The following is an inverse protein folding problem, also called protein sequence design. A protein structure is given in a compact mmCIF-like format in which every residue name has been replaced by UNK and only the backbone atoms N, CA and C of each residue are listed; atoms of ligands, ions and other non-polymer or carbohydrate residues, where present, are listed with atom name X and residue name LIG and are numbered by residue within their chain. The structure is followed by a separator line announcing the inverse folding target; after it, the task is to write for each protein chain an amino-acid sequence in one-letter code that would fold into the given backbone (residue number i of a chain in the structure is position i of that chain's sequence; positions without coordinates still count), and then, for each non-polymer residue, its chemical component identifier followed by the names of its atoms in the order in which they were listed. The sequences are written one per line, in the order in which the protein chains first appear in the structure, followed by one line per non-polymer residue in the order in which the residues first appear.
data_IF_989772096539
#
_entry.id   IF_989772096539
#
_cell.length_a   1.000
_cell.length_b   1.000
_cell.length_c   1.000
_cell.angle_alpha   90.00
_cell.angle_beta   90.00
_cell.angle_gamma   90.00
#
_symmetry.space_group_name_H-M   'P 1'
#
loop_
_entity.id
_entity.type
_entity.pdbx_description
1 polymer ?
#
# COMPACT_ATOMS: atom_id res chain seq x y z
N UNK A 1 32.02 35.14 9.50
CA UNK A 1 30.56 34.78 9.80
C UNK A 1 31.26 33.21 10.80
N UNK A 2 31.84 32.75 9.74
CA UNK A 2 32.56 31.51 10.31
C UNK A 2 33.46 31.59 11.45
N UNK A 3 34.22 32.41 12.10
CA UNK A 3 34.96 32.83 13.17
C UNK A 3 34.10 33.34 13.88
N UNK A 4 32.28 33.29 13.79
CA UNK A 4 31.47 33.97 14.79
C UNK A 4 30.59 32.55 15.49
N UNK A 5 30.46 31.87 13.71
CA UNK A 5 29.56 30.44 14.21
C UNK A 5 31.14 29.50 15.42
N UNK A 6 32.51 29.67 15.13
CA UNK A 6 33.20 28.76 16.14
C UNK A 6 33.43 29.22 17.02
N UNK A 7 33.02 30.40 17.29
CA UNK A 7 32.94 31.28 18.47
C UNK A 7 31.95 30.89 19.89
N UNK A 8 30.62 30.58 19.25
CA UNK A 8 29.25 30.08 19.90
C UNK A 8 28.76 28.67 19.71
N UNK A 9 29.85 27.82 18.50
CA UNK A 9 29.34 26.12 18.55
C UNK A 9 30.41 25.92 17.59
N UNK A 10 31.91 25.56 18.15
CA UNK A 10 32.76 24.90 17.82
C UNK A 10 32.75 23.63 17.10
N UNK A 11 31.86 22.98 17.34
CA UNK A 11 31.66 21.86 16.65
C UNK A 11 30.29 22.10 15.60
N UNK A 12 29.58 22.80 14.82
CA UNK A 12 29.31 23.46 13.71
C UNK A 12 29.72 23.02 12.59
N UNK A 13 31.00 23.02 12.55
CA UNK A 13 31.75 22.54 11.51
C UNK A 13 31.76 21.22 10.80
N UNK A 14 31.76 20.04 12.22
CA UNK A 14 32.09 19.02 12.49
C UNK A 14 30.93 18.46 12.36
N UNK A 15 29.45 18.86 12.86
CA UNK A 15 28.47 18.63 12.60
C UNK A 15 27.39 18.55 11.26
N UNK A 16 27.68 19.76 10.58
CA UNK A 16 27.68 20.48 9.13
C UNK A 16 28.21 19.28 8.11
N UNK A 17 29.46 18.75 8.64
CA UNK A 17 30.10 17.98 7.48
C UNK A 17 29.28 16.40 7.68
N UNK A 18 29.26 15.81 8.94
CA UNK A 18 28.54 14.34 9.34
C UNK A 18 27.06 14.53 8.49
N UNK A 19 26.46 16.02 8.59
CA UNK A 19 25.25 15.90 7.96
C UNK A 19 25.06 15.87 6.75
N UNK A 20 26.52 16.01 5.83
CA UNK A 20 26.42 16.58 4.52
C UNK A 20 27.06 14.88 4.25
N UNK A 21 27.10 13.58 4.92
CA UNK A 21 27.27 12.33 4.20
C UNK A 21 25.75 11.69 4.57
N UNK A 22 24.75 13.01 5.31
CA UNK A 22 23.28 12.18 4.76
C UNK A 22 22.39 12.38 4.02
N UNK A 23 23.48 12.95 2.72
CA UNK A 23 22.62 13.35 1.40
C UNK A 23 21.80 11.99 0.54
N UNK A 24 20.61 11.60 0.31
CA UNK A 24 19.86 10.95 -0.04
C UNK A 24 18.74 11.34 -1.27
N UNK A 25 18.66 10.37 -1.92
CA UNK A 25 17.65 10.64 -3.03
C UNK A 25 16.39 9.47 -2.66
N UNK A 26 15.47 9.85 -2.38
CA UNK A 26 14.65 8.54 -2.01
C UNK A 26 13.16 8.32 -2.43
N UNK A 27 12.06 7.13 -3.01
CA UNK A 27 11.16 7.36 -3.33
C UNK A 27 10.12 6.82 -2.52
N UNK A 28 8.85 7.37 -2.40
CA UNK A 28 7.68 6.55 -1.50
C UNK A 28 6.49 6.79 -2.76
N UNK A 29 5.72 5.64 -2.57
CA UNK A 29 4.48 5.46 -3.58
C UNK A 29 3.64 5.99 -2.16
N UNK A 30 2.42 6.71 -2.67
CA UNK A 30 1.31 7.29 -1.86
C UNK A 30 0.24 7.21 -2.15
N UNK A 31 -0.23 6.00 -3.34
CA UNK A 31 -1.24 5.61 -3.62
C UNK A 31 -1.90 6.75 -5.21
N UNK A 32 -2.88 6.34 -5.50
CA UNK A 32 -3.55 6.50 -6.69
C UNK A 32 -2.90 7.02 -8.15
N UNK A 33 -1.36 6.28 -7.61
CA UNK A 33 -0.96 6.01 -9.08
C UNK A 33 0.29 7.06 -8.51
N UNK A 34 0.45 7.75 -7.50
CA UNK A 34 1.38 9.11 -7.10
C UNK A 34 2.40 8.27 -6.44
N UNK A 35 3.45 9.19 -6.55
CA UNK A 35 4.75 8.97 -5.63
C UNK A 35 5.43 10.09 -5.28
N UNK A 36 5.62 10.32 -4.08
CA UNK A 36 6.68 10.98 -3.15
C UNK A 36 8.16 10.58 -3.89
N UNK A 37 9.11 12.24 -4.31
CA UNK A 37 10.31 12.11 -4.85
C UNK A 37 10.67 13.18 -3.54
N UNK A 38 12.01 12.46 -2.77
CA UNK A 38 12.40 12.82 -1.72
C UNK A 38 14.22 13.18 -2.01
N UNK A 39 14.56 14.57 -1.56
CA UNK A 39 15.84 14.77 -2.06
C UNK A 39 16.30 15.55 -0.64
N UNK A 40 17.08 14.97 0.24
CA UNK A 40 18.23 15.74 0.85
C UNK A 40 19.35 16.09 0.58
N UNK A 41 19.70 17.66 1.15
CA UNK A 41 20.88 17.85 0.49
C UNK A 41 21.28 18.98 1.65
N UNK A 42 22.27 19.65 1.15
CA UNK A 42 23.09 20.99 2.29
C UNK A 42 21.88 21.86 1.33
N UNK A 43 21.46 23.06 2.30
CA UNK A 43 20.15 24.05 2.23
C UNK A 43 20.17 24.78 1.22
N UNK A 44 21.62 25.36 0.87
CA UNK A 44 21.69 26.34 -0.16
C UNK A 44 21.44 25.43 -1.53
N UNK A 45 21.89 23.60 -1.42
CA UNK A 45 21.72 23.91 -2.63
C UNK A 45 20.44 22.88 -3.09
N UNK A 46 19.52 22.45 -1.67
CA UNK A 46 17.80 22.59 -2.24
C UNK A 46 17.65 23.53 -2.41
N UNK A 47 18.07 24.90 -2.11
CA UNK A 47 17.31 26.18 -2.43
C UNK A 47 17.44 26.35 -3.75
N UNK A 48 18.48 26.64 -4.37
CA UNK A 48 19.00 26.61 -5.78
C UNK A 48 18.22 25.71 -6.24
N UNK A 49 18.00 24.58 -6.15
CA UNK A 49 16.93 23.71 -6.87
C UNK A 49 15.07 23.48 -6.60
N UNK A 50 15.52 23.85 -5.55
CA UNK A 50 13.63 24.24 -5.58
C UNK A 50 13.54 25.85 -6.43
N UNK A 51 14.31 26.59 -6.43
CA UNK A 51 14.19 28.05 -6.87
C UNK A 51 14.44 27.76 -8.60
N UNK A 52 15.06 26.99 -9.04
CA UNK A 52 15.34 26.56 -10.41
C UNK A 52 13.72 25.39 -10.73
N UNK A 53 13.30 24.93 -10.13
CA UNK A 53 12.08 24.31 -10.07
C UNK A 53 10.67 25.52 -10.26
N UNK A 54 10.98 26.28 -9.43
CA UNK A 54 9.91 27.66 -9.43
C UNK A 54 9.83 28.02 -10.65
N UNK A 55 11.00 28.88 -11.16
CA UNK A 55 10.92 29.49 -12.07
C UNK A 55 10.74 28.53 -13.71
N UNK A 56 11.23 27.18 -13.66
CA UNK A 56 10.47 26.41 -14.93
C UNK A 56 9.08 26.34 -15.15
N UNK A 57 8.28 26.29 -13.30
CA UNK A 57 7.36 26.15 -13.04
C UNK A 57 6.37 26.91 -13.39
N UNK A 58 6.82 28.58 -13.25
CA UNK A 58 6.45 29.83 -13.21
C UNK A 58 5.75 30.15 -14.94
N UNK A 59 7.27 29.72 -15.63
CA UNK A 59 7.05 29.65 -17.14
C UNK A 59 6.32 28.50 -17.85
N UNK A 60 6.23 27.42 -17.43
CA UNK A 60 4.87 26.27 -17.67
C UNK A 60 3.64 27.24 -17.34
N UNK A 61 3.26 27.38 -16.03
CA UNK A 61 2.21 28.30 -15.85
C UNK A 61 1.68 29.23 -16.77
N UNK A 62 2.56 30.00 -16.87
CA UNK A 62 2.27 30.94 -18.27
C UNK A 62 1.74 30.96 -19.79
N UNK A 63 2.31 29.76 -20.20
CA UNK A 63 2.16 28.64 -21.07
C UNK A 63 0.55 28.02 -20.82
N UNK A 64 0.75 27.75 -19.88
CA UNK A 64 -0.86 27.02 -19.48
C UNK A 64 -2.04 28.03 -19.36
N UNK A 65 -1.77 29.21 -19.81
CA UNK A 65 -2.56 30.13 -19.19
C UNK A 65 -2.86 30.62 -18.33
N UNK A 66 -2.58 30.70 -17.18
CA UNK A 66 -1.64 31.06 -15.73
C UNK A 66 -3.68 31.37 -14.88
N UNK A 67 -3.57 32.71 -14.71
CA UNK A 67 -4.61 32.41 -13.72
C UNK A 67 -6.21 32.13 -14.16
N UNK A 68 -6.10 32.53 -15.36
CA UNK A 68 -7.28 32.45 -16.42
C UNK A 68 -7.50 30.73 -16.51
N UNK A 69 -6.99 29.81 -16.98
CA UNK A 69 -6.94 28.60 -17.15
C UNK A 69 -7.33 27.75 -16.06
N UNK A 70 -6.89 28.35 -14.76
CA UNK A 70 -7.36 27.90 -13.37
C UNK A 70 -8.96 28.24 -12.96
N UNK A 71 -8.94 29.32 -13.47
CA UNK A 71 -10.49 29.61 -13.36
C UNK A 71 -11.36 29.30 -13.99
N UNK A 72 -11.02 28.62 -15.44
CA UNK A 72 -11.26 27.82 -16.21
C UNK A 72 -11.42 26.10 -15.64
N UNK A 73 -10.98 26.03 -14.40
CA UNK A 73 -10.80 25.16 -14.04
C UNK A 73 -9.69 23.63 -14.50
N UNK A 74 -8.95 24.27 -15.74
CA UNK A 74 -7.71 23.61 -16.06
C UNK A 74 -6.60 23.65 -14.71
N UNK A 75 -7.48 22.49 -14.00
CA UNK A 75 -6.10 21.97 -12.67
C UNK A 75 -4.54 21.85 -13.01
N UNK A 76 -4.22 21.59 -14.60
CA UNK A 76 -3.07 21.57 -14.93
C UNK A 76 -2.04 23.09 -14.87
N UNK A 77 -2.95 23.96 -15.30
CA UNK A 77 -2.68 25.46 -14.73
C UNK A 77 -2.02 25.86 -12.95
N UNK A 78 -2.52 25.05 -12.27
CA UNK A 78 -1.70 24.89 -10.69
C UNK A 78 -0.40 25.07 -10.33
N UNK A 79 -0.17 25.86 -9.19
CA UNK A 79 1.23 25.95 -9.18
C UNK A 79 1.98 24.91 -9.14
N UNK A 80 1.28 24.21 -8.21
CA UNK A 80 2.20 22.76 -7.79
C UNK A 80 1.86 21.59 -8.80
N UNK A 81 1.28 21.64 -10.11
CA UNK A 81 1.41 20.91 -10.72
C UNK A 81 2.42 21.11 -11.43
N UNK A 82 2.07 22.77 -12.41
CA UNK A 82 3.45 22.68 -13.44
C UNK A 82 4.70 23.11 -12.53
N UNK A 83 5.18 22.78 -11.35
CA UNK A 83 5.93 22.83 -10.60
C UNK A 83 6.60 21.31 -10.92
N UNK A 84 5.56 20.23 -10.60
CA UNK A 84 5.94 19.04 -10.60
C UNK A 84 6.05 18.07 -12.23
N UNK A 85 5.64 19.08 -12.75
CA UNK A 85 5.86 18.86 -14.36
C UNK A 85 7.14 19.42 -15.03
N UNK A 86 7.25 20.59 -14.61
CA UNK A 86 8.83 21.67 -14.69
C UNK A 86 9.94 20.29 -14.14
N UNK A 87 10.39 20.08 -12.83
CA UNK A 87 10.82 19.05 -12.19
C UNK A 87 10.81 17.99 -13.66
N UNK A 88 9.99 17.32 -13.80
CA UNK A 88 9.86 15.77 -14.58
C UNK A 88 11.08 16.41 -15.69
N UNK A 89 10.65 17.70 -16.32
CA UNK A 89 10.96 18.66 -17.70
C UNK A 89 12.75 18.40 -17.06
N UNK A 90 13.00 19.10 -16.07
CA UNK A 90 14.42 19.41 -16.27
C UNK A 90 14.81 18.39 -15.73
N UNK A 91 14.45 17.16 -15.22
CA UNK A 91 15.40 15.75 -15.31
C UNK A 91 15.32 14.48 -16.57
N UNK A 92 14.20 14.75 -17.23
CA UNK A 92 14.20 13.90 -17.85
C UNK A 92 14.27 14.27 -19.32
N UNK A 93 13.83 15.97 -19.60
CA UNK A 93 14.24 16.45 -20.81
C UNK A 93 15.54 16.98 -21.00
N UNK A 94 16.16 17.25 -22.34
CA UNK A 94 16.93 17.76 -23.08
C UNK A 94 16.79 19.79 -22.97
N UNK A 95 17.90 20.43 -22.85
CA UNK A 95 17.29 22.09 -22.81
C UNK A 95 17.59 22.32 -24.45
N UNK A 96 16.71 22.46 -25.20
CA UNK A 96 16.60 22.97 -26.55
C UNK A 96 17.22 24.28 -26.46
N UNK A 97 17.75 24.67 -27.85
CA UNK A 97 18.70 26.05 -27.91
C UNK A 97 18.37 27.22 -27.39
N UNK A 98 16.76 27.06 -27.61
CA UNK A 98 16.03 28.82 -27.16
C UNK A 98 15.81 28.25 -25.32
N UNK A 99 16.61 27.81 -24.44
CA UNK A 99 15.85 27.12 -23.20
C UNK A 99 14.76 26.58 -22.83
N UNK A 100 14.01 26.29 -23.65
CA UNK A 100 12.96 25.41 -23.56
C UNK A 100 13.65 24.17 -23.07
N UNK A 101 12.54 22.91 -22.15
CA UNK A 101 12.99 22.00 -21.58
C UNK A 101 11.97 20.89 -22.98
N UNK A 102 12.45 19.95 -23.38
CA UNK A 102 11.98 19.02 -24.45
C UNK A 102 12.38 17.79 -23.97
N UNK A 103 11.24 17.43 -23.32
CA UNK A 103 10.80 16.24 -22.56
C UNK A 103 10.97 14.99 -23.76
N UNK A 104 12.02 14.14 -23.96
CA UNK A 104 11.98 12.69 -24.75
C UNK A 104 11.81 11.79 -24.05
N UNK A 105 10.25 11.14 -24.01
CA UNK A 105 9.91 10.48 -23.39
C UNK A 105 10.36 9.37 -23.56
N UNK A 106 11.01 8.57 -24.88
CA UNK A 106 11.78 7.76 -25.36
C UNK A 106 13.04 7.47 -24.95
N UNK A 107 13.89 8.58 -24.24
CA UNK A 107 14.98 8.09 -23.47
C UNK A 107 15.01 7.96 -21.84
N UNK A 108 13.46 7.72 -21.52
CA UNK A 108 13.73 7.13 -20.09
C UNK A 108 12.64 5.61 -20.23
N UNK A 109 13.58 4.48 -20.21
CA UNK A 109 13.14 3.18 -19.59
C UNK A 109 12.41 3.14 -18.20
N UNK A 110 10.84 3.12 -18.17
CA UNK A 110 10.41 2.81 -16.75
C UNK A 110 9.68 1.44 -16.88
N UNK A 111 10.33 0.07 -15.95
CA UNK A 111 8.79 -0.84 -16.40
C UNK A 111 7.86 -0.63 -15.57
N UNK A 112 6.90 -0.57 -15.91
CA UNK A 112 6.08 -0.41 -15.35
C UNK A 112 4.70 -1.71 -15.18
N UNK A 113 4.61 -2.36 -14.31
CA UNK A 113 3.70 -3.27 -14.30
C UNK A 113 2.19 -3.36 -13.32
N UNK A 114 1.39 -3.55 -14.15
CA UNK A 114 -0.29 -3.19 -14.15
C UNK A 114 -0.87 -4.33 -14.11
N UNK A 115 -1.11 -4.33 -12.86
CA UNK A 115 -2.42 -6.02 -12.38
C UNK A 115 -3.29 -5.71 -12.45
N UNK A 116 -4.61 -5.97 -13.30
CA UNK A 116 -6.11 -5.35 -13.16
C UNK A 116 -7.06 -6.75 -14.12
N UNK A 117 -8.45 -7.16 -13.32
CA UNK A 117 -9.04 -8.06 -13.70
C UNK A 117 -9.54 -8.20 -15.52
N UNK A 118 -9.58 -8.57 -16.07
CA UNK A 118 -10.01 -8.23 -18.00
C UNK A 118 -11.31 -7.49 -17.56
N UNK A 119 -12.31 -7.74 -16.80
CA UNK A 119 -13.70 -6.55 -17.13
C UNK A 119 -13.30 -5.51 -16.84
N UNK A 120 -12.03 -5.05 -15.79
CA UNK A 120 -11.96 -3.81 -15.45
C UNK A 120 -10.97 -3.21 -16.87
N UNK A 121 -10.21 -4.07 -17.25
CA UNK A 121 -9.51 -3.46 -18.10
C UNK A 121 -10.34 -3.33 -19.46
N UNK A 122 -11.40 -4.22 -19.84
CA UNK A 122 -12.84 -3.59 -20.88
C UNK A 122 -13.13 -2.79 -20.64
N UNK A 123 -13.09 -1.68 -19.42
CA UNK A 123 -14.06 -0.89 -19.10
C UNK A 123 -15.88 -1.32 -18.85
N UNK A 124 -15.57 -2.99 -18.52
CA UNK A 124 -17.38 -3.50 -17.88
C UNK A 124 -17.20 -3.17 -16.49
N UNK A 125 -16.23 -2.92 -15.76
CA UNK A 125 -16.66 -2.82 -14.28
C UNK A 125 -15.39 -1.49 -14.16
N UNK A 126 -15.68 -0.98 -12.46
CA UNK A 126 -14.06 0.00 -12.35
C UNK A 126 -13.93 -1.33 -11.11
N UNK A 127 -13.11 -2.02 -10.76
CA UNK A 127 -12.74 -2.68 -10.42
C UNK A 127 -10.84 -2.61 -9.83
N UNK A 128 -10.43 -2.48 -8.85
CA UNK A 128 -9.43 -2.40 -8.20
C UNK A 128 -8.12 -2.92 -9.30
N UNK A 129 -7.44 -1.81 -9.39
CA UNK A 129 -6.16 -2.37 -10.44
C UNK A 129 -4.76 -1.87 -9.48
N UNK A 130 -3.62 -2.66 -9.49
CA UNK A 130 -2.37 -2.40 -9.15
C UNK A 130 -0.83 -2.09 -10.11
N UNK A 131 -0.38 -0.90 -9.36
CA UNK A 131 0.34 -0.48 -10.71
C UNK A 131 1.76 -1.14 -9.20
N UNK A 132 2.90 -1.64 -10.25
CA UNK A 132 4.06 -1.94 -9.24
C UNK A 132 3.41 -2.33 -7.90
N UNK A 133 2.46 -3.00 -7.81
CA UNK A 133 2.04 -3.64 -6.23
C UNK A 133 1.25 -2.89 -5.30
N UNK A 134 1.00 -1.67 -6.22
CA UNK A 134 0.33 -0.26 -4.81
C UNK A 134 -1.51 0.05 -6.08
N UNK A 135 -2.17 0.15 -5.20
CA UNK A 135 -3.43 0.07 -5.63
C UNK A 135 -3.52 1.73 -6.27
N UNK A 136 -4.55 1.31 -7.48
CA UNK A 136 -4.59 2.59 -8.21
C UNK A 136 -6.09 2.26 -8.83
N UNK A 137 -6.63 3.24 -9.62
CA UNK A 137 -8.05 3.53 -9.52
C UNK A 137 -8.02 2.56 -11.38
N UNK A 138 -9.07 2.32 -11.50
CA UNK A 138 -9.62 1.39 -12.90
C UNK A 138 -9.26 2.49 -14.02
N UNK A 139 -9.52 3.74 -14.11
CA UNK A 139 -9.42 4.64 -15.15
C UNK A 139 -7.83 4.91 -15.41
N UNK A 140 -7.10 5.40 -14.14
CA UNK A 140 -5.74 5.02 -14.63
C UNK A 140 -5.17 4.16 -14.89
N UNK A 141 -5.36 3.00 -14.68
CA UNK A 141 -4.87 1.74 -14.90
C UNK A 141 -5.04 1.37 -16.64
N UNK A 142 -6.34 1.48 -17.14
CA UNK A 142 -6.75 1.14 -18.20
C UNK A 142 -5.42 2.44 -19.50
N UNK A 143 -5.49 3.76 -18.73
CA UNK A 143 -4.60 4.75 -19.33
C UNK A 143 -2.88 4.03 -19.60
N UNK A 144 -2.37 3.41 -18.01
CA UNK A 144 -1.36 2.81 -18.24
C UNK A 144 -1.00 1.61 -19.18
N UNK A 145 -2.28 0.55 -19.10
CA UNK A 145 -2.52 -0.94 -20.47
C UNK A 145 -2.67 0.13 -21.83
N UNK A 146 -2.98 0.76 -22.11
CA UNK A 146 -3.00 1.24 -23.36
C UNK A 146 -1.87 1.57 -23.95
N UNK A 147 -0.67 2.16 -23.07
CA UNK A 147 0.40 1.91 -23.63
C UNK A 147 1.56 1.02 -23.55
N UNK A 148 1.11 -0.47 -23.12
CA UNK A 148 1.79 -0.85 -22.68
C UNK A 148 2.39 -1.91 -23.61
N UNK A 149 3.61 -1.78 -23.77
CA UNK A 149 4.35 -2.76 -25.21
C UNK A 149 4.15 -4.50 -24.98
N UNK A 150 3.90 -5.14 -23.73
CA UNK A 150 3.33 -6.25 -23.29
C UNK A 150 2.55 -6.97 -22.57
N UNK A 151 1.91 -7.70 -22.86
CA UNK A 151 0.77 -8.25 -22.06
C UNK A 151 1.35 -9.77 -21.27
N UNK A 152 0.99 -9.95 -20.17
CA UNK A 152 0.89 -11.34 -19.53
C UNK A 152 -0.80 -11.68 -18.49
N UNK A 153 -0.81 -12.58 -19.52
CA UNK A 153 -2.31 -13.75 -18.65
C UNK A 153 -1.70 -13.99 -16.94
N UNK A 154 -2.20 -13.70 -16.38
CA UNK A 154 -2.28 -14.24 -14.54
C UNK A 154 -3.96 -14.82 -14.86
N UNK A 155 -3.89 -15.95 -14.09
CA UNK A 155 -4.90 -17.01 -13.64
C UNK A 155 -4.35 -16.74 -11.88
N UNK A 156 -5.52 -16.41 -11.36
CA UNK A 156 -6.13 -15.94 -10.29
C UNK A 156 -6.84 -17.27 -9.36
N UNK A 157 -7.11 -17.39 -8.10
CA UNK A 157 -8.20 -18.30 -7.85
C UNK A 157 -9.64 -16.90 -7.46
N UNK A 158 -10.53 -17.18 -7.59
CA UNK A 158 -11.57 -16.40 -7.71
C UNK A 158 -12.26 -15.92 -6.34
N UNK A 159 -12.18 -16.65 -5.30
CA UNK A 159 -12.50 -16.94 -3.93
C UNK A 159 -11.36 -16.18 -3.01
N UNK A 160 -10.52 -16.45 -3.21
CA UNK A 160 -8.63 -15.99 -2.65
C UNK A 160 -8.06 -14.96 -2.99
N UNK A 161 -8.25 -14.85 -4.54
CA UNK A 161 -7.38 -14.18 -4.90
C UNK A 161 -5.52 -14.97 -5.67
N UNK A 162 -5.49 -15.80 -4.68
CA UNK A 162 -4.30 -16.15 -4.99
C UNK A 162 -3.63 -16.48 -6.57
N UNK A 163 -2.94 -16.45 -6.70
CA UNK A 163 -2.24 -16.23 -8.12
C UNK A 163 -1.95 -17.45 -8.42
N UNK A 164 -2.59 -18.40 -9.21
CA UNK A 164 -2.51 -19.94 -9.67
C UNK A 164 -1.60 -20.35 -10.61
N UNK A 165 -2.13 -19.74 -12.01
CA UNK A 165 -1.10 -19.67 -12.87
C UNK A 165 -0.37 -17.81 -13.28
N UNK A 166 1.05 -18.04 -13.40
CA UNK A 166 1.61 -16.29 -14.32
C UNK A 166 1.65 -16.46 -15.62
N UNK A 167 1.59 -17.15 -16.34
CA UNK A 167 1.13 -17.26 -17.65
C UNK A 167 2.42 -17.75 -18.03
N UNK A 168 2.88 -18.94 -19.23
CA UNK A 168 3.75 -19.33 -20.18
C UNK A 168 4.09 -18.36 -21.43
N UNK A 169 3.08 -17.53 -21.73
CA UNK A 169 3.76 -16.86 -23.01
C UNK A 169 4.08 -15.38 -22.84
N UNK A 170 5.69 -15.50 -22.83
CA UNK A 170 6.41 -14.31 -22.97
C UNK A 170 7.76 -14.18 -23.21
N UNK A 171 8.32 -14.74 -24.64
CA UNK A 171 9.64 -14.92 -25.07
C UNK A 171 10.55 -14.77 -23.77
N UNK A 172 11.38 -16.24 -23.63
CA UNK A 172 12.78 -16.39 -22.63
C UNK A 172 13.56 -15.81 -23.06
N UNK A 173 14.95 -15.93 -22.09
CA UNK A 173 14.35 -16.36 -20.61
C UNK A 173 15.12 -14.83 -19.53
N UNK A 174 14.68 -15.10 -18.15
CA UNK A 174 14.42 -16.56 -17.41
C UNK A 174 13.55 -15.66 -15.92
N UNK A 175 12.60 -16.40 -15.50
CA UNK A 175 11.39 -16.40 -15.31
C UNK A 175 11.38 -16.12 -13.64
N UNK A 176 11.92 -16.85 -12.72
CA UNK A 176 11.66 -17.46 -11.45
C UNK A 176 12.06 -15.98 -10.37
N UNK A 177 13.25 -15.88 -10.24
CA UNK A 177 13.46 -14.55 -10.01
C UNK A 177 12.51 -13.81 -9.96
N UNK A 178 12.46 -13.15 -10.82
CA UNK A 178 11.22 -11.61 -11.01
C UNK A 178 9.75 -12.20 -10.73
N UNK A 179 9.37 -13.63 -11.15
CA UNK A 179 8.31 -14.03 -10.10
C UNK A 179 8.26 -14.02 -8.49
N UNK A 180 9.43 -14.60 -8.29
CA UNK A 180 9.61 -14.40 -6.48
C UNK A 180 9.47 -13.21 -5.84
N UNK A 181 10.40 -12.33 -6.69
CA UNK A 181 10.29 -10.52 -6.16
C UNK A 181 8.91 -10.57 -6.36
N UNK A 182 8.03 -10.62 -7.51
CA UNK A 182 7.01 -9.40 -7.61
C UNK A 182 5.77 -10.31 -6.42
N UNK A 183 5.81 -11.46 -6.51
CA UNK A 183 5.06 -12.25 -4.93
C UNK A 183 5.26 -11.68 -4.11
N UNK A 184 6.61 -11.18 -4.00
CA UNK A 184 7.13 -10.90 -2.57
C UNK A 184 7.81 -9.97 -2.24
N UNK A 185 7.20 -8.74 -2.98
CA UNK A 185 7.45 -7.06 -2.45
C UNK A 185 8.24 -6.62 -1.41
N UNK A 186 7.87 -6.79 -0.28
CA UNK A 186 8.39 -6.36 1.35
C UNK A 186 9.15 -8.14 1.23
N UNK A 187 10.13 -7.72 1.97
CA UNK A 187 10.76 -8.76 3.08
C UNK A 187 10.12 -9.82 3.70
N UNK A 188 10.17 -10.97 3.53
CA UNK A 188 9.31 -12.04 4.07
C UNK A 188 9.48 -12.20 5.74
N UNK A 189 11.05 -11.50 5.63
CA UNK A 189 11.10 -11.77 7.51
C UNK A 189 9.74 -11.24 8.26
N UNK A 190 9.66 -11.92 9.42
CA UNK A 190 8.43 -10.93 10.23
C UNK A 190 8.82 -9.58 10.93
N UNK A 191 8.10 -8.72 10.44
CA UNK A 191 8.39 -7.20 10.80
C UNK A 191 9.56 -6.43 10.15
N UNK A 192 10.27 -6.84 9.14
CA UNK A 192 10.95 -6.25 8.24
C UNK A 192 9.92 -5.59 6.85
N UNK A 193 9.94 -4.16 6.88
CA UNK A 193 8.93 -3.48 6.17
C UNK A 193 10.60 -2.98 4.79
N UNK A 194 11.67 -3.36 4.37
CA UNK A 194 12.43 -3.76 3.40
C UNK A 194 11.85 -4.06 2.17
N UNK A 195 12.12 -3.55 0.99
CA UNK A 195 12.15 -4.29 -0.29
C UNK A 195 12.54 -5.30 -0.22
N UNK A 196 11.77 -6.46 -1.06
CA UNK A 196 12.82 -7.87 -0.96
C UNK A 196 13.98 -7.16 -2.87
N UNK A 197 14.97 -7.86 -2.41
CA UNK A 197 16.07 -7.10 -3.45
C UNK A 197 16.69 -8.79 -3.97
N UNK A 198 16.44 -10.16 -3.22
CA UNK A 198 17.11 -10.91 -3.73
C UNK A 198 16.10 -12.61 -3.22
N UNK A 199 16.07 -13.26 -4.39
CA UNK A 199 15.27 -14.53 -4.48
C UNK A 199 16.52 -15.58 -3.77
N UNK A 200 15.83 -16.06 -2.36
CA UNK A 200 16.23 -16.75 -1.54
C UNK A 200 15.77 -18.29 -1.43
N UNK A 201 16.41 -19.07 -1.05
CA UNK A 201 15.74 -20.83 -1.36
C UNK A 201 16.12 -20.92 -0.17
N UNK A 202 14.69 -21.57 0.86
CA UNK A 202 14.47 -22.11 1.99
C UNK A 202 15.71 -23.28 2.28
N UNK A 203 15.38 -23.90 1.71
CA UNK A 203 16.67 -25.30 1.37
C UNK A 203 17.59 -24.92 0.71
N UNK A 204 18.58 -24.66 0.82
CA UNK A 204 19.63 -23.91 -0.24
C UNK A 204 20.34 -25.06 -1.52
N UNK A 205 20.13 -24.36 -2.63
CA UNK A 205 20.94 -25.47 -3.82
C UNK A 205 22.22 -26.01 -2.76
N UNK A 206 22.36 -27.18 -3.85
CA UNK A 206 21.39 -28.10 -4.69
C UNK A 206 20.88 -28.50 -3.73
N UNK A 207 20.61 -28.68 -2.53
CA UNK A 207 19.65 -29.30 -1.62
C UNK A 207 18.32 -29.37 -2.00
N UNK A 208 17.70 -27.86 -2.48
CA UNK A 208 16.59 -27.69 -2.86
C UNK A 208 16.43 -27.48 -4.01
N UNK A 209 15.25 -27.26 -4.57
CA UNK A 209 14.77 -26.91 -5.94
C UNK A 209 14.96 -25.43 -6.31
N UNK A 210 15.46 -25.21 -7.39
CA UNK A 210 15.14 -23.56 -7.49
C UNK A 210 13.40 -23.43 -8.16
N UNK A 211 12.47 -23.43 -7.44
CA UNK A 211 10.76 -23.18 -7.88
C UNK A 211 10.50 -22.23 -6.60
N UNK A 212 8.91 -22.15 -6.96
CA UNK A 212 8.25 -21.34 -6.32
C UNK A 212 7.75 -21.41 -4.49
N UNK A 213 7.89 -22.53 -4.27
CA UNK A 213 7.43 -23.06 -3.20
C UNK A 213 8.94 -23.26 -2.36
N UNK A 214 9.76 -23.76 -3.03
CA UNK A 214 11.24 -23.20 -2.41
C UNK A 214 12.28 -22.08 -2.53
N UNK A 215 11.31 -21.12 -3.04
CA UNK A 215 12.13 -19.80 -3.31
C UNK A 215 11.35 -18.48 -2.39
N UNK A 216 11.72 -17.71 -2.12
CA UNK A 216 11.31 -16.40 -1.26
C UNK A 216 11.79 -15.16 -1.91
N UNK A 217 11.24 -13.76 -1.29
CA UNK A 217 11.80 -12.31 -1.50
C UNK A 217 12.13 -11.92 -0.17
N UNK A 218 13.14 -11.68 0.07
CA UNK A 218 14.30 -11.32 0.48
C UNK A 218 14.82 -9.65 1.03
N UNK A 219 15.04 -9.22 1.74
CA UNK A 219 16.14 -7.54 1.64
C UNK A 219 17.67 -8.18 1.95
N UNK A 220 18.68 -7.63 1.03
CA UNK A 220 20.30 -8.28 1.53
C UNK A 220 20.55 -8.38 2.88
N UNK A 221 19.81 -7.87 3.72
CA UNK A 221 20.15 -8.19 5.91
C UNK A 221 19.37 -9.29 5.75
N UNK A 222 18.40 -9.00 5.12
CA UNK A 222 17.69 -10.24 5.87
C UNK A 222 17.94 -12.04 5.59
N UNK A 223 18.37 -11.85 4.29
CA UNK A 223 19.17 -13.27 3.76
C UNK A 223 20.74 -13.14 4.18
N UNK A 224 21.64 -12.37 4.23
CA UNK A 224 23.19 -12.77 4.98
C UNK A 224 22.75 -12.82 6.75
N UNK A 225 21.07 -12.97 7.33
CA UNK A 225 21.32 -13.36 8.60
C UNK A 225 20.71 -14.92 8.61
N UNK A 226 20.03 -15.30 7.46
CA UNK A 226 19.88 -16.49 6.87
C UNK A 226 20.68 -17.30 6.61
N UNK A 227 21.78 -16.70 5.70
CA UNK A 227 22.85 -17.50 5.32
C UNK A 227 24.24 -17.80 6.32
N UNK A 228 24.28 -16.89 7.09
CA UNK A 228 24.64 -17.28 8.16
C UNK A 228 24.44 -18.39 9.75
N UNK A 229 23.27 -19.25 9.32
CA UNK A 229 22.88 -19.80 10.09
C UNK A 229 22.32 -19.23 11.12
N UNK A 230 21.65 -17.78 11.75
CA UNK A 230 20.92 -17.11 12.38
C UNK A 230 19.51 -17.30 12.24
N UNK A 231 18.80 -17.87 11.07
CA UNK A 231 17.34 -18.21 11.02
C UNK A 231 17.66 -19.33 10.25
N UNK A 232 16.39 -20.07 9.72
CA UNK A 232 15.52 -20.86 8.78
C UNK A 232 14.64 -20.28 8.47
N UNK A 233 13.98 -20.75 7.42
CA UNK A 233 12.95 -20.61 6.80
C UNK A 233 12.01 -22.28 6.57
N UNK A 234 11.08 -22.86 6.76
CA UNK A 234 10.13 -24.01 7.42
C UNK A 234 9.41 -23.92 6.66
N UNK A 235 8.49 -24.87 6.35
CA UNK A 235 7.16 -25.31 5.88
C UNK A 235 7.10 -23.46 4.76
N UNK A 236 7.61 -23.89 3.65
CA UNK A 236 7.99 -22.75 2.39
C UNK A 236 7.23 -23.32 1.60
N UNK A 237 6.19 -21.96 1.27
CA UNK A 237 4.48 -22.30 0.13
C UNK A 237 5.08 -21.40 -1.12
N UNK A 238 4.40 -21.97 -2.18
CA UNK A 238 4.23 -21.22 -3.33
C UNK A 238 3.49 -20.05 -3.42
N UNK A 239 2.91 -20.20 -2.41
CA UNK A 239 1.83 -18.50 -2.17
C UNK A 239 2.57 -17.35 -1.42
N UNK A 240 4.10 -17.87 -0.81
CA UNK A 240 4.70 -17.21 -0.28
C UNK A 240 4.73 -17.35 1.43
N UNK A 241 3.81 -18.24 1.78
CA UNK A 241 3.58 -18.14 2.98
C UNK A 241 4.59 -19.58 4.06
N UNK A 242 5.22 -19.23 4.86
CA UNK A 242 6.20 -20.48 5.54
C UNK A 242 6.43 -19.89 6.72
N UNK A 243 7.44 -20.61 7.87
CA UNK A 243 7.75 -20.59 9.11
C UNK A 243 9.48 -19.84 9.05
N UNK A 244 9.15 -18.29 9.68
CA UNK A 244 10.55 -17.70 10.01
C UNK A 244 10.85 -18.54 11.38
N UNK A 245 12.02 -19.39 11.21
CA UNK A 245 12.44 -20.11 13.05
C UNK A 245 13.64 -19.43 13.27
N UNK A 246 14.02 -18.68 14.39
CA UNK A 246 15.29 -17.73 14.68
C UNK A 246 16.31 -19.06 15.24
N UNK A 247 17.34 -18.89 15.55
CA UNK A 247 18.30 -19.46 15.76
C UNK A 247 17.96 -20.18 17.40
N UNK A 248 17.22 -19.43 18.35
CA UNK A 248 16.51 -19.53 19.69
C UNK A 248 15.11 -20.55 19.46
N UNK A 249 15.03 -21.15 18.17
CA UNK A 249 14.02 -22.05 17.89
C UNK A 249 12.44 -21.02 18.08
N UNK A 250 12.19 -19.96 17.89
CA UNK A 250 11.05 -18.88 17.57
C UNK A 250 10.39 -19.82 16.71
N UNK A 251 9.54 -19.79 16.41
CA UNK A 251 8.59 -20.15 14.93
C UNK A 251 7.49 -18.70 14.81
N UNK A 252 7.51 -18.11 14.08
CA UNK A 252 6.92 -16.95 13.49
C UNK A 252 6.49 -17.34 11.95
N UNK A 253 5.01 -17.41 11.96
CA UNK A 253 4.39 -17.64 10.92
C UNK A 253 4.61 -16.28 9.70
N UNK A 254 4.94 -16.77 8.65
CA UNK A 254 4.92 -16.04 7.64
C UNK A 254 3.62 -15.66 6.51
N UNK A 255 2.84 -14.97 6.71
CA UNK A 255 1.43 -15.24 5.97
C UNK A 255 1.83 -14.93 4.60
N UNK A 256 0.95 -15.61 3.76
CA UNK A 256 0.59 -15.55 2.33
C UNK A 256 0.71 -14.23 1.84
N UNK A 257 1.45 -14.39 0.56
CA UNK A 257 1.15 -13.07 0.00
C UNK A 257 0.25 -13.14 -0.78
N UNK A 258 -1.17 -12.68 -1.13
CA UNK A 258 -1.98 -12.16 -1.86
C UNK A 258 -1.43 -11.03 -2.90
N UNK A 259 -1.46 -11.24 -4.43
CA UNK A 259 -1.59 -9.83 -4.75
C UNK A 259 -2.67 -9.38 -4.90
N UNK A 260 -3.77 -10.02 -4.83
CA UNK A 260 -5.02 -8.78 -5.04
C UNK A 260 -5.43 -9.50 -3.21
N UNK A 261 -6.38 -8.80 -3.37
CA UNK A 261 -7.45 -8.74 -1.88
C UNK A 261 -8.49 -9.32 -2.58
N UNK A 262 -8.92 -10.50 -1.73
CA UNK A 262 -10.37 -11.52 -2.21
C UNK A 262 -11.74 -10.75 -2.48
N UNK A 263 -12.32 -10.91 -3.25
CA UNK A 263 -13.59 -10.14 -3.37
C UNK A 263 -14.53 -10.33 -2.06
N UNK A 264 -14.50 -9.09 -1.61
CA UNK A 264 -15.70 -9.00 -0.14
C UNK A 264 -16.89 -9.96 -0.13
N UNK A 265 -16.78 -10.88 0.33
CA UNK A 265 -18.51 -11.62 0.15
C UNK A 265 -19.55 -10.85 -0.03
N UNK A 266 -20.41 -10.99 -1.27
CA UNK A 266 -21.62 -10.07 -0.76
C UNK A 266 -22.27 -9.99 0.89
N UNK A 267 -22.82 -9.13 1.48
CA UNK A 267 -23.40 -9.15 2.48
C UNK A 267 -24.80 -9.92 1.95
N UNK A 268 -25.25 -10.19 3.41
CA UNK A 268 -26.48 -11.25 2.86
C UNK A 268 -27.51 -10.42 2.81
N UNK A 269 -28.42 -10.31 1.79
CA UNK A 269 -29.65 -9.35 1.50
C UNK A 269 -30.57 -9.47 2.79
N UNK A 270 -30.61 -8.17 3.90
CA UNK A 270 -31.68 -8.50 4.64
C UNK A 270 -32.60 -8.80 4.03
N UNK A 271 -33.25 -10.10 4.94
CA UNK A 271 -34.12 -10.94 4.72
C UNK A 271 -35.41 -9.80 4.96
N UNK A 272 -36.37 -10.45 3.79
CA UNK A 272 -37.88 -9.40 3.61
C UNK A 272 -38.23 -8.95 4.74
N UNK A 273 -38.68 -7.86 5.56
CA UNK A 273 -39.36 -7.73 6.72
C UNK A 273 -40.54 -8.28 6.64
N UNK A 274 -40.58 -9.33 7.67
CA UNK A 274 -42.10 -10.27 7.68
C UNK A 274 -43.40 -9.04 7.85
N UNK A 275 -43.79 -9.33 6.40
CA UNK A 275 -45.11 -8.42 6.99
C UNK A 275 -45.79 -8.68 7.84
N UNK A 276 -45.84 -7.42 8.99
CA UNK A 276 -46.26 -7.06 9.81
C UNK A 276 -47.70 -6.72 9.68
N UNK A 277 -48.73 -8.19 10.02
CA UNK A 277 -50.62 -8.06 10.10
C UNK A 277 -50.13 -6.55 11.32
N UNK A 278 -50.89 -6.10 11.06
CA UNK A 278 -51.19 -4.80 12.17
C UNK A 278 -52.38 -5.28 12.99
N UNK A 279 -52.06 -5.49 13.94
CA UNK A 279 -53.11 -6.07 15.19
C UNK A 279 -54.60 -5.32 14.91
N UNK A 280 -55.68 -5.57 15.02
CA UNK A 280 -57.00 -4.79 14.63
C UNK A 280 -57.14 -3.79 16.62
N UNK A 281 -57.06 -2.55 16.07
CA UNK A 281 -57.46 -1.66 17.14
C UNK A 281 -58.63 -2.35 18.12
N UNK A 282 -58.41 -1.91 19.19
CA UNK A 282 -59.74 -2.54 20.29
C UNK A 282 -61.28 -1.66 20.18
N UNK A 283 -62.16 -2.17 20.08
CA UNK A 283 -63.09 -1.38 19.99
C UNK A 283 -63.54 -0.97 21.24
N UNK A 284 -64.03 0.19 21.16
CA UNK A 284 -64.89 1.03 23.04
C UNK A 284 -66.05 -0.15 23.08
N UNK A 285 -65.51 -0.96 24.38
CA UNK A 285 -66.91 -1.39 24.60
C UNK A 285 -67.02 -0.42 26.23
N UNK A 286 -68.49 0.03 26.10
CA UNK A 286 -68.87 1.11 27.21
C UNK A 286 -69.16 -0.28 28.32
N UNK A 287 -68.78 1.05 30.04
CA UNK A 287 -69.74 1.23 31.05
C UNK A 287 -70.24 0.03 32.41
N UNK A 288 -69.04 -0.66 33.08
CA UNK A 288 -69.82 0.07 34.72
C UNK A 288 -69.44 -0.49 35.70
N UNK A 289 -69.57 -0.05 36.83
CA UNK A 289 -69.75 -1.04 38.05
C UNK A 289 -68.37 -1.04 39.09
N UNK A 290 -68.41 -0.13 39.59
CA UNK A 290 -67.85 -0.94 41.31
C UNK A 290 -68.41 -1.59 42.46
N UNK A 291 -67.76 -2.18 43.27
CA UNK A 291 -68.28 -2.35 44.66
C UNK A 291 -67.17 -3.63 44.52
N UNK A 292 -67.13 -3.83 46.69
CA UNK A 292 -66.30 -3.48 47.30
C UNK A 292 -65.77 -4.69 48.04
N UNK A 293 -64.48 -4.34 48.54
CA UNK A 293 -63.75 -4.94 49.30
C UNK A 293 -63.95 -5.49 50.45
N UNK A 294 -63.56 -6.50 51.34
CA UNK A 294 -63.51 -7.55 52.53
C UNK A 294 -61.84 -7.77 53.35
N UNK A 295 -61.98 -7.60 54.34
CA UNK A 295 -60.41 -7.15 55.13
C UNK A 295 -59.14 -8.15 55.18
N UNK A 296 -58.18 -7.89 55.79
CA UNK A 296 -57.34 -8.72 56.24
C UNK A 296 -57.26 -9.36 57.74
N UNK A 297 -56.26 -10.84 57.93
CA UNK A 297 -55.88 -10.78 58.89
C UNK A 297 -54.95 -11.52 58.93
N UNK A 298 -53.74 -11.28 59.39
CA UNK A 298 -53.20 -11.03 60.41
C UNK A 298 -51.71 -12.57 61.27
N UNK A 299 -50.59 -11.74 60.73
CA UNK A 299 -49.28 -12.31 61.69
C UNK A 299 -48.89 -13.91 62.05
N UNK A 300 -48.09 -13.90 62.63
CA UNK A 300 -46.42 -13.69 62.02
C UNK A 300 -45.49 -14.63 62.64
N UNK A 301 -44.29 -14.13 62.48
CA UNK A 301 -43.07 -14.92 62.84
C UNK A 301 -42.02 -15.77 62.16
N UNK A 302 -40.97 -15.72 62.12
CA UNK A 302 -39.98 -14.72 62.78
C UNK A 302 -38.35 -15.37 61.77
N UNK A 303 -37.21 -15.07 62.54
CA UNK A 303 -35.94 -14.54 61.51
C UNK A 303 -34.55 -14.93 61.44
N UNK A 304 -34.09 -14.80 60.50
CA UNK A 304 -32.52 -14.40 60.22
C UNK A 304 -31.91 -15.74 59.93
N UNK A 305 -30.62 -15.97 59.06
CA UNK A 305 -29.56 -15.30 58.69
C UNK A 305 -29.23 -15.29 57.53
N UNK A 306 -28.14 -13.79 57.29
CA UNK A 306 -27.22 -14.15 55.57
C UNK A 306 -26.35 -14.38 56.11
N UNK A 307 -25.05 -14.52 55.54
CA UNK A 307 -24.66 -14.22 53.80
C UNK A 307 -22.83 -14.71 53.80
N UNK A 308 -22.97 -15.64 52.76
CA UNK A 308 -21.67 -15.88 52.49
C UNK A 308 -20.88 -15.11 50.77
N UNK A 309 -20.15 -14.11 50.78
CA UNK A 309 -19.39 -14.50 49.33
C UNK A 309 -17.90 -14.81 49.74
N UNK A 310 -16.99 -14.31 48.97
CA UNK A 310 -16.69 -15.79 47.63
C UNK A 310 -14.88 -16.08 47.97
N UNK A 311 -14.58 -16.58 47.14
CA UNK A 311 -12.96 -16.20 47.19
C UNK A 311 -13.14 -16.49 45.29
N UNK A 312 -12.04 -15.11 44.72
CA UNK A 312 -11.23 -15.27 43.73
C UNK A 312 -11.28 -15.74 42.53
#
# INVERSE_FOLDING_TARGET
LDKLIARHDPDATVRAHKAAATRDVYRQPIGDGMAFLGVTHQAPVIDAVFDAIQAAGKALRTQRGGADALRARNDDAASGACRADALAALVLGTRGEEGELVYDASRTQTELHVVMDLDTLRGERDGLALLNGTPIPAPIAREVAAVADWWRRLVVDPVDGHLLDYGTRQYLPGPLREHVLHRDPICRRPGCTRRAQEMDHALPFPRGASDTANCGGLCSRCHQVKTAGHATIEDSAADGSGTWVTRWRQRIRIPAQAVLEPPRPARPAAPPAAGGVEPPRPGMGAQAGEGPVPPEDGSPVGPADPPERPPF
#
